data_IF_482903363135
#
_entry.id   IF_482903363135
#
_cell.length_a   1.000
_cell.length_b   1.000
_cell.length_c   1.000
_cell.angle_alpha   90.00
_cell.angle_beta   90.00
_cell.angle_gamma   90.00
#
_symmetry.space_group_name_H-M   'P 1'
#
loop_
_entity.id
_entity.type
_entity.pdbx_description
1 polymer ?
#
# COMPACT_ATOMS: atom_id res chain seq x y z
N UNK A 1 -10.04 1.39 -26.88
CA UNK A 1 -10.88 2.03 -25.81
C UNK A 1 -10.99 3.56 -25.87
N UNK A 2 -10.92 4.38 -26.72
CA UNK A 2 -10.56 5.76 -26.95
C UNK A 2 -12.65 6.62 -27.11
N UNK A 3 -13.56 5.85 -27.60
CA UNK A 3 -14.33 6.05 -28.27
C UNK A 3 -16.22 5.78 -27.51
N UNK A 4 -16.66 6.34 -26.59
CA UNK A 4 -18.25 6.15 -26.20
C UNK A 4 -18.75 4.96 -27.87
N UNK A 5 -20.01 4.74 -27.53
CA UNK A 5 -20.83 4.06 -28.52
C UNK A 5 -21.41 5.03 -29.65
N UNK A 6 -21.54 6.09 -29.33
CA UNK A 6 -21.66 7.18 -29.97
C UNK A 6 -20.58 7.80 -30.94
N UNK A 7 -19.70 7.71 -30.86
CA UNK A 7 -18.53 8.09 -31.41
C UNK A 7 -17.78 9.43 -30.98
N UNK A 8 -18.28 9.67 -29.63
CA UNK A 8 -17.50 10.53 -29.12
C UNK A 8 -16.24 9.81 -28.90
N UNK A 9 -15.30 10.96 -29.03
CA UNK A 9 -14.15 10.68 -27.77
C UNK A 9 -14.22 10.50 -26.46
N UNK A 10 -13.01 10.05 -25.49
CA UNK A 10 -13.37 9.58 -24.37
C UNK A 10 -11.76 10.82 -23.92
N UNK A 11 -11.35 11.91 -24.42
CA UNK A 11 -10.78 12.96 -24.32
C UNK A 11 -9.07 12.06 -24.54
N UNK A 12 -8.37 12.52 -23.83
CA UNK A 12 -6.74 12.58 -23.77
C UNK A 12 -6.67 11.27 -23.08
N UNK A 13 -6.06 9.84 -24.05
CA UNK A 13 -6.04 8.96 -22.76
C UNK A 13 -4.86 8.78 -22.22
N UNK A 14 -3.74 9.79 -22.35
CA UNK A 14 -2.38 9.83 -21.08
C UNK A 14 -3.09 11.50 -20.22
N UNK A 15 -3.73 11.50 -20.23
CA UNK A 15 -4.35 12.95 -19.18
C UNK A 15 -4.13 12.47 -17.83
N UNK A 16 -3.47 13.31 -17.34
CA UNK A 16 -3.08 13.75 -16.07
C UNK A 16 -4.04 12.82 -14.71
N UNK A 17 -5.15 13.25 -15.42
CA UNK A 17 -6.17 12.65 -14.31
C UNK A 17 -6.78 11.67 -14.00
N UNK A 18 -6.82 11.11 -12.99
CA UNK A 18 -7.50 9.59 -13.14
C UNK A 18 -8.30 9.56 -12.18
N UNK A 19 -9.32 10.59 -11.53
CA UNK A 19 -10.51 10.56 -10.94
C UNK A 19 -11.25 9.26 -10.84
N UNK A 20 -11.62 8.68 -11.89
CA UNK A 20 -12.31 7.65 -12.40
C UNK A 20 -12.00 6.38 -11.66
N UNK A 21 -10.19 6.32 -11.06
CA UNK A 21 -9.81 5.24 -9.83
C UNK A 21 -10.32 5.63 -8.76
N UNK A 22 -10.51 7.31 -8.48
CA UNK A 22 -11.14 7.33 -6.77
C UNK A 22 -11.49 6.04 -6.13
N UNK A 23 -12.34 5.13 -6.55
CA UNK A 23 -13.17 3.65 -6.19
C UNK A 23 -11.67 2.90 -5.61
N UNK A 24 -10.47 3.11 -5.98
CA UNK A 24 -9.44 2.53 -5.76
C UNK A 24 -8.61 3.46 -4.51
N UNK A 25 -8.49 4.52 -4.80
CA UNK A 25 -7.65 5.71 -3.63
C UNK A 25 -8.21 6.99 -4.08
N UNK A 26 -9.02 7.48 -2.89
CA UNK A 26 -8.83 7.27 -1.46
C UNK A 26 -9.79 6.19 -1.12
N UNK A 27 -10.45 5.88 -2.04
CA UNK A 27 -12.38 4.80 -1.59
C UNK A 27 -11.01 3.60 -1.34
N UNK A 28 -12.27 2.87 -1.21
CA UNK A 28 -12.16 1.34 -0.81
C UNK A 28 -12.95 0.31 -2.19
N UNK A 29 -13.88 0.85 -2.75
CA UNK A 29 -14.55 0.00 -3.48
C UNK A 29 -13.54 -1.14 -4.44
N UNK A 30 -12.67 -0.95 -5.07
CA UNK A 30 -11.30 -1.60 -5.54
C UNK A 30 -10.42 -2.01 -5.19
N UNK A 31 -10.49 -3.04 -4.55
CA UNK A 31 -9.47 -3.70 -3.37
C UNK A 31 -9.23 -5.33 -3.92
N UNK A 32 -8.91 -5.96 -2.71
CA UNK A 32 -7.62 -7.60 -3.03
C UNK A 32 -9.33 -8.24 -3.29
N UNK A 33 -10.20 -7.73 -2.70
CA UNK A 33 -11.37 -8.68 -2.11
C UNK A 33 -12.68 -8.18 -3.26
N UNK A 34 -11.74 -7.41 -4.54
CA UNK A 34 -12.89 -7.12 -5.67
C UNK A 34 -11.86 -7.42 -6.85
N UNK A 35 -11.22 -8.72 -6.99
CA UNK A 35 -10.04 -8.86 -7.97
C UNK A 35 -10.52 -8.48 -9.39
N UNK A 36 -11.65 -8.77 -9.93
CA UNK A 36 -11.75 -8.26 -11.15
C UNK A 36 -11.63 -6.64 -11.58
N UNK A 37 -12.06 -6.03 -10.87
CA UNK A 37 -12.00 -4.44 -10.42
C UNK A 37 -10.48 -3.81 -10.41
N UNK A 38 -10.12 -4.65 -9.47
CA UNK A 38 -8.48 -4.76 -8.94
C UNK A 38 -7.52 -4.57 -10.67
N UNK A 39 -7.84 -5.62 -11.81
CA UNK A 39 -7.26 -6.05 -12.53
C UNK A 39 -7.86 -4.86 -13.72
N UNK A 40 -8.98 -4.22 -13.90
CA UNK A 40 -9.60 -3.31 -14.52
C UNK A 40 -8.21 -2.12 -14.72
N UNK A 41 -8.65 -1.46 -13.29
CA UNK A 41 -7.88 -0.70 -12.45
C UNK A 41 -6.52 -0.65 -12.97
N UNK A 42 -5.65 -1.89 -13.03
CA UNK A 42 -4.14 -1.95 -13.75
C UNK A 42 -4.02 -1.85 -15.24
N UNK A 43 -4.74 -2.30 -15.72
CA UNK A 43 -5.00 -2.02 -17.43
C UNK A 43 -5.31 -0.31 -17.50
N UNK A 44 -6.18 0.28 -16.81
CA UNK A 44 -6.34 1.53 -16.80
C UNK A 44 -4.92 2.16 -16.64
N UNK A 45 -4.31 2.27 -15.19
CA UNK A 45 -2.94 2.30 -15.62
C UNK A 45 -2.11 2.34 -16.10
N UNK A 46 -1.94 1.51 -16.32
CA UNK A 46 -1.35 1.14 -18.18
C UNK A 46 -1.22 1.61 -19.04
N UNK A 47 -2.55 1.64 -19.48
CA UNK A 47 -3.00 2.77 -20.84
C UNK A 47 -2.68 4.13 -20.32
N UNK A 48 -2.95 4.46 -18.83
CA UNK A 48 -2.65 5.86 -18.92
C UNK A 48 -0.89 6.13 -18.69
N UNK A 49 -0.29 5.10 -18.83
CA UNK A 49 1.33 5.40 -18.61
C UNK A 49 2.03 6.02 -17.60
N UNK A 50 3.28 5.90 -17.44
CA UNK A 50 4.07 6.20 -16.77
C UNK A 50 4.33 7.90 -16.10
N UNK A 51 4.70 8.42 -17.34
CA UNK A 51 5.02 9.97 -17.36
C UNK A 51 3.56 10.63 -16.94
N UNK A 52 3.75 12.09 -16.32
CA UNK A 52 2.64 12.92 -16.15
C UNK A 52 3.62 13.93 -15.51
N UNK A 53 2.78 14.98 -14.62
CA UNK A 53 3.25 15.94 -13.73
C UNK A 53 3.33 15.42 -12.53
N UNK A 54 4.69 16.29 -11.28
CA UNK A 54 4.91 15.22 -10.44
C UNK A 54 3.70 14.68 -9.52
N UNK A 55 2.95 15.64 -9.10
CA UNK A 55 1.82 14.96 -8.31
C UNK A 55 0.93 13.88 -9.52
N UNK A 56 0.57 13.75 -10.49
CA UNK A 56 0.27 12.79 -10.76
C UNK A 56 1.13 11.83 -10.70
N UNK A 57 2.52 11.75 -11.24
CA UNK A 57 3.30 10.61 -10.95
C UNK A 57 3.04 9.92 -9.54
N UNK A 58 2.98 10.53 -8.70
CA UNK A 58 3.45 10.35 -7.01
C UNK A 58 1.74 9.32 -6.75
N UNK A 59 0.75 10.16 -7.56
CA UNK A 59 -0.59 9.40 -7.47
C UNK A 59 -0.67 8.15 -8.25
N UNK A 60 0.03 7.91 -9.53
CA UNK A 60 -0.35 6.81 -9.91
C UNK A 60 0.99 5.57 -9.24
N UNK A 61 1.62 5.92 -8.83
CA UNK A 61 2.77 5.37 -7.71
C UNK A 61 2.02 4.85 -6.25
N UNK A 62 1.30 5.17 -5.83
CA UNK A 62 -0.17 5.16 -4.69
C UNK A 62 -0.65 4.25 -5.47
N UNK A 63 -1.49 4.60 -6.48
CA UNK A 63 -2.12 3.52 -6.97
C UNK A 63 -1.94 1.85 -7.37
N UNK A 64 -0.88 2.15 -7.85
CA UNK A 64 0.23 0.85 -7.91
C UNK A 64 0.07 0.01 -7.21
N UNK A 65 0.65 0.82 -5.99
CA UNK A 65 0.89 0.36 -4.36
C UNK A 65 -1.05 -0.61 -3.95
N UNK A 66 -1.93 -0.20 -4.15
CA UNK A 66 -2.87 -0.68 -3.80
C UNK A 66 -3.65 -1.51 -4.84
N UNK A 67 -3.00 -1.30 -6.01
CA UNK A 67 -3.18 -2.32 -7.31
C UNK A 67 -2.12 -3.96 -6.68
N UNK A 68 -1.51 -3.66 -5.02
CA UNK A 68 -0.48 -5.00 -4.92
C UNK A 68 0.15 -5.38 -5.71
N UNK A 69 0.90 -4.09 -6.68
CA UNK A 69 2.03 -4.33 -7.82
C UNK A 69 3.32 -3.24 -7.14
N UNK A 70 4.11 -3.75 -6.17
CA UNK A 70 5.24 -3.19 -5.47
C UNK A 70 6.32 -2.93 -6.27
N UNK A 71 6.72 -3.83 -7.04
CA UNK A 71 7.92 -3.67 -7.98
C UNK A 71 7.76 -2.21 -8.95
N UNK A 72 6.44 -2.98 -9.59
CA UNK A 72 5.79 -1.59 -10.46
C UNK A 72 6.46 0.16 -9.71
N UNK A 73 5.26 0.55 -8.50
CA UNK A 73 4.98 0.97 -7.74
C UNK A 73 6.45 1.66 -7.18
N UNK A 74 7.46 1.00 -7.08
CA UNK A 74 8.88 1.07 -6.81
C UNK A 74 9.59 1.89 -8.37
N UNK A 75 9.10 1.27 -9.22
CA UNK A 75 9.78 2.24 -10.59
C UNK A 75 9.10 3.29 -10.87
N UNK A 76 7.92 3.76 -10.37
CA UNK A 76 7.09 4.94 -10.43
C UNK A 76 7.69 6.07 -9.73
N UNK A 77 7.56 5.27 -8.49
CA UNK A 77 8.25 6.37 -7.50
C UNK A 77 9.67 6.73 -7.35
N UNK A 78 10.78 5.88 -7.86
CA UNK A 78 12.04 6.14 -8.96
C UNK A 78 11.78 7.00 -10.00
N UNK A 79 11.29 6.89 -10.92
CA UNK A 79 10.87 7.99 -11.94
C UNK A 79 10.58 8.97 -11.36
N UNK A 80 9.56 9.45 -10.30
CA UNK A 80 8.93 10.66 -9.72
C UNK A 80 10.47 11.42 -9.25
N UNK A 81 11.11 10.31 -8.63
CA UNK A 81 12.33 11.34 -7.75
C UNK A 81 13.80 11.50 -8.81
N UNK A 82 13.48 11.29 -9.90
CA UNK A 82 14.91 11.37 -10.93
C UNK A 82 14.33 12.65 -11.43
N UNK A 83 13.11 12.50 -11.76
CA UNK A 83 12.42 13.54 -13.44
C UNK A 83 11.47 14.49 -12.72
N UNK A 84 10.51 14.42 -11.33
CA UNK A 84 9.66 15.14 -11.09
C UNK A 84 9.64 15.61 -9.76
N UNK A 85 11.39 15.64 -9.48
CA UNK A 85 11.92 16.26 -8.31
C UNK A 85 12.72 17.25 -8.33
N UNK A 86 12.52 18.53 -7.78
CA UNK A 86 13.66 19.41 -7.90
C UNK A 86 14.55 19.09 -6.52
N UNK A 87 16.06 19.34 -6.70
CA UNK A 87 17.08 19.50 -5.80
C UNK A 87 16.45 19.79 -4.19
N UNK A 88 15.64 20.98 -4.24
CA UNK A 88 15.33 20.28 -2.85
C UNK A 88 14.11 20.32 -2.24
N UNK A 89 13.75 18.53 -3.18
CA UNK A 89 12.99 17.50 -3.00
C UNK A 89 11.36 18.18 -3.26
N UNK A 90 11.50 18.86 -3.44
CA UNK A 90 9.82 19.92 -4.19
C UNK A 90 9.53 18.83 -5.22
N UNK A 91 8.64 18.19 -5.06
CA UNK A 91 7.82 18.12 -6.54
C UNK A 91 7.23 19.09 -7.69
N UNK A 92 7.59 18.45 -8.80
CA UNK A 92 7.79 19.30 -10.22
C UNK A 92 6.82 19.63 -10.40
N UNK A 93 5.46 20.67 -10.55
CA UNK A 93 4.53 21.25 -11.17
C UNK A 93 5.07 22.79 -11.74
N UNK A 94 4.10 23.10 -12.91
CA UNK A 94 4.86 24.72 -12.92
C UNK A 94 3.70 25.53 -12.47
N UNK A 95 3.38 26.29 -11.00
CA UNK A 95 4.19 25.76 -9.89
C UNK A 95 4.16 25.00 -9.20
N UNK A 96 5.30 24.89 -8.57
CA UNK A 96 5.00 23.50 -7.29
C UNK A 96 3.81 23.14 -6.84
N UNK A 97 3.57 22.10 -6.65
CA UNK A 97 2.60 21.38 -5.77
C UNK A 97 2.65 20.24 -4.94
N UNK A 98 2.58 20.82 -3.40
CA UNK A 98 2.65 19.61 -2.37
C UNK A 98 2.34 18.07 -2.45
N UNK A 99 1.09 18.23 -3.26
CA UNK A 99 0.48 17.09 -3.46
C UNK A 99 1.52 15.87 -3.96
N UNK A 100 1.77 15.73 -4.78
CA UNK A 100 3.47 15.22 -5.24
C UNK A 100 3.95 14.47 -3.98
N UNK A 101 4.42 15.11 -3.23
CA UNK A 101 5.33 15.08 -2.04
C UNK A 101 4.51 14.22 -1.05
N UNK A 102 3.05 14.83 -0.55
CA UNK A 102 2.67 13.94 0.17
C UNK A 102 1.85 12.76 -0.70
N UNK A 103 1.74 12.61 -1.58
CA UNK A 103 1.30 11.48 -2.37
C UNK A 103 2.25 10.03 -2.13
N UNK A 104 4.02 10.56 -2.39
CA UNK A 104 4.53 10.15 -2.32
C UNK A 104 5.04 9.05 -0.78
N UNK A 105 4.66 10.20 -0.07
CA UNK A 105 4.84 9.54 1.60
C UNK A 105 3.87 8.64 1.80
N UNK A 106 2.42 9.02 1.26
CA UNK A 106 1.64 8.11 1.43
C UNK A 106 1.75 6.43 0.61
N UNK A 107 1.78 6.61 -0.62
CA UNK A 107 2.17 5.69 -1.63
C UNK A 107 3.52 4.95 -0.53
N UNK A 108 4.65 4.62 -0.52
CA UNK A 108 5.42 4.20 0.74
C UNK A 108 4.77 3.67 1.92
N UNK A 109 4.07 4.59 2.22
CA UNK A 109 2.79 3.61 3.52
C UNK A 109 2.03 2.77 3.17
N UNK A 110 1.37 2.93 1.92
CA UNK A 110 0.61 1.70 1.24
C UNK A 110 0.99 0.22 0.79
N UNK A 111 2.44 0.69 0.41
CA UNK A 111 3.47 -0.90 0.57
C UNK A 111 3.75 -1.32 1.38
N UNK A 112 3.97 -1.36 3.14
CA UNK A 112 4.14 -1.27 3.97
C UNK A 112 3.23 -1.56 4.22
N UNK A 113 2.22 -1.08 4.54
CA UNK A 113 0.88 -1.42 5.04
C UNK A 113 -0.62 -1.00 4.68
N UNK A 114 -1.87 -1.71 4.75
CA UNK A 114 -3.03 -0.90 4.16
C UNK A 114 -3.86 -1.69 5.11
N UNK A 115 -4.87 -0.68 5.12
CA UNK A 115 -5.69 -1.12 6.75
C UNK A 115 -7.51 -0.78 6.02
N UNK A 116 -7.48 -0.42 5.01
CA UNK A 116 -8.79 0.59 4.23
C UNK A 116 -10.14 -0.69 4.36
N UNK A 117 -9.94 -1.20 4.13
CA UNK A 117 -11.20 -2.20 4.34
C UNK A 117 -11.56 -2.84 5.55
N UNK A 118 -10.71 -2.51 7.26
CA UNK A 118 -10.80 -3.19 8.54
C UNK A 118 -9.95 -4.02 8.78
N UNK A 119 -8.93 -5.01 8.07
CA UNK A 119 -8.26 -5.32 8.28
C UNK A 119 -6.76 -4.93 7.76
N UNK A 120 -5.68 -5.09 9.03
CA UNK A 120 -4.34 -4.48 8.72
C UNK A 120 -3.48 -5.52 7.39
N UNK A 121 -3.43 -4.98 6.59
CA UNK A 121 -2.55 -6.03 5.80
C UNK A 121 -1.23 -5.59 5.99
N UNK A 122 -0.03 -6.32 6.08
CA UNK A 122 1.38 -6.58 6.52
C UNK A 122 1.71 -6.60 4.97
N UNK A 123 2.96 -5.73 4.50
CA UNK A 123 3.19 -5.69 3.59
C UNK A 123 2.87 -6.21 2.25
N UNK A 124 1.65 -5.52 1.67
CA UNK A 124 0.60 -6.00 0.99
C UNK A 124 1.34 -5.98 -0.46
N UNK A 125 2.35 -4.26 -0.79
CA UNK A 125 2.77 -4.58 -1.94
C UNK A 125 4.36 -4.18 -1.59
N UNK A 126 5.15 -5.41 -1.07
CA UNK A 126 6.57 -4.57 -0.75
C UNK A 126 7.52 -5.00 -2.09
N UNK A 127 7.93 -4.08 -2.74
CA UNK A 127 8.46 -4.49 -3.56
C UNK A 127 10.09 -5.49 -3.43
N UNK A 128 10.27 -6.15 -4.19
CA UNK A 128 11.39 -7.30 -4.05
C UNK A 128 12.49 -6.68 -3.82
N UNK A 129 13.06 -5.81 -4.68
CA UNK A 129 14.23 -5.07 -4.10
C UNK A 129 14.64 -4.43 -2.35
N UNK A 130 12.97 -4.22 -1.79
CA UNK A 130 13.24 -4.18 -0.42
C UNK A 130 13.49 -5.08 0.73
N UNK A 131 14.58 -5.93 0.50
CA UNK A 131 14.53 -7.58 0.48
C UNK A 131 14.86 -7.23 2.36
N UNK A 132 15.07 -6.16 2.87
CA UNK A 132 15.08 -5.98 4.94
C UNK A 132 14.71 -4.64 4.81
N UNK A 133 14.17 -4.45 6.18
CA UNK A 133 14.05 -2.86 6.83
C UNK A 133 13.06 -3.25 7.63
N UNK A 134 12.94 -1.74 8.42
CA UNK A 134 11.50 -1.40 9.41
C UNK A 134 11.20 -0.05 9.06
N UNK A 135 9.90 -0.54 9.80
CA UNK A 135 8.95 0.93 9.98
C UNK A 135 8.29 0.85 11.66
N UNK A 136 8.51 1.85 12.17
CA UNK A 136 7.77 1.92 13.42
C UNK A 136 6.59 3.29 13.23
N UNK A 137 5.56 2.75 14.17
CA UNK A 137 4.55 3.67 14.85
C UNK A 137 3.40 4.01 13.23
N UNK A 138 3.42 3.54 12.23
CA UNK A 138 2.40 3.49 11.56
C UNK A 138 0.70 3.54 12.16
N UNK A 139 -0.05 4.52 11.45
CA UNK A 139 -1.05 4.59 12.34
C UNK A 139 -2.23 4.14 11.18
N UNK A 140 -2.42 3.11 11.54
CA UNK A 140 -3.87 2.01 11.15
C UNK A 140 -5.03 2.28 10.70
N UNK A 141 -6.05 2.54 9.98
CA UNK A 141 -7.73 3.36 9.97
C UNK A 141 -8.50 2.58 10.76
N UNK A 142 -7.96 1.63 11.70
CA UNK A 142 -8.94 0.98 12.59
C UNK A 142 -8.78 1.09 14.02
N UNK A 143 -7.88 2.26 13.91
CA UNK A 143 -7.40 2.74 15.65
C UNK A 143 -5.98 1.60 16.21
N UNK A 144 -4.88 1.48 15.46
CA UNK A 144 -4.13 0.80 15.85
C UNK A 144 -2.80 1.35 15.52
N UNK A 145 -1.54 1.25 16.25
CA UNK A 145 -0.34 1.78 15.93
C UNK A 145 0.27 0.10 15.17
N UNK A 146 0.97 0.09 14.18
CA UNK A 146 1.95 -0.86 13.40
C UNK A 146 3.27 -0.63 13.26
N UNK A 147 4.31 -1.32 14.19
CA UNK A 147 5.49 -1.04 13.27
C UNK A 147 5.60 -2.71 13.22
N UNK A 148 6.88 -2.87 12.16
CA UNK A 148 7.43 -3.93 10.98
C UNK A 148 8.42 -3.94 11.04
N UNK A 149 8.77 -5.22 11.22
CA UNK A 149 10.80 -5.55 10.55
C UNK A 149 10.48 -6.84 9.52
N UNK A 150 11.18 -6.71 8.67
CA UNK A 150 11.34 -7.66 7.78
C UNK A 150 12.41 -8.26 7.47
N UNK A 151 12.73 -9.22 6.95
CA UNK A 151 14.05 -9.70 6.43
C UNK A 151 13.84 -11.18 4.98
N UNK A 152 14.77 -11.08 4.13
CA UNK A 152 14.39 -12.15 2.92
C UNK A 152 12.76 -11.74 2.34
N UNK A 153 12.02 -10.43 2.51
CA UNK A 153 11.20 -9.84 2.08
C UNK A 153 10.16 -10.90 2.67
N UNK A 154 10.07 -11.10 3.78
CA UNK A 154 9.15 -11.56 5.22
C UNK A 154 9.10 -10.76 6.47
N UNK A 155 7.81 -10.49 6.99
CA UNK A 155 8.10 -9.81 8.52
C UNK A 155 8.90 -11.33 8.77
N UNK A 156 9.93 -10.18 10.18
CA UNK A 156 10.38 -10.85 11.30
C UNK A 156 9.74 -10.59 12.28
N UNK A 157 9.48 -9.42 12.79
CA UNK A 157 8.58 -8.62 14.00
C UNK A 157 7.44 -7.98 13.39
N UNK A 158 6.29 -8.41 14.45
CA UNK A 158 4.98 -7.12 13.82
C UNK A 158 4.64 -7.08 14.92
N UNK A 159 4.58 -5.24 15.60
CA UNK A 159 3.90 -4.95 16.65
C UNK A 159 2.69 -4.48 16.61
N UNK A 160 1.44 -4.34 17.04
CA UNK A 160 0.48 -3.69 16.85
C UNK A 160 -0.24 -3.18 18.69
N UNK A 161 0.04 -2.14 18.40
CA UNK A 161 -0.67 -1.58 19.79
C UNK A 161 -1.82 -0.80 19.49
N UNK A 162 -3.13 -1.42 19.74
CA UNK A 162 -4.77 -0.96 19.95
C UNK A 162 -4.54 0.83 20.49
N UNK A 163 -5.30 1.58 20.13
CA UNK A 163 -5.56 3.07 20.60
C UNK A 163 -7.17 3.05 21.29
N UNK A 164 -7.74 1.65 21.11
CA UNK A 164 -9.09 1.88 21.38
C UNK A 164 -8.89 0.07 21.42
N UNK A 165 -9.73 -0.22 22.75
CA UNK A 165 -10.44 -1.85 22.35
C UNK A 165 -11.55 -2.03 21.66
N UNK A 166 -11.34 -3.64 21.80
CA UNK A 166 -11.70 -3.88 20.27
C UNK A 166 -11.32 -5.20 19.39
N UNK A 167 -11.81 -5.69 18.61
CA UNK A 167 -11.02 -7.01 17.51
C UNK A 167 -9.95 -6.23 16.57
N UNK A 168 -8.60 -6.73 16.70
CA UNK A 168 -7.55 -6.35 15.24
C UNK A 168 -7.71 -7.19 14.40
N UNK A 169 -7.91 -7.81 13.23
CA UNK A 169 -7.79 -8.25 12.08
C UNK A 169 -6.31 -8.14 11.72
N UNK A 170 -5.47 -8.69 11.27
CA UNK A 170 -4.29 -8.66 11.08
C UNK A 170 -4.51 -9.99 9.45
N UNK A 171 -3.65 -8.91 8.13
CA UNK A 171 -3.95 -9.80 7.18
C UNK A 171 -2.45 -9.78 6.79
N UNK A 172 -1.72 -11.31 6.09
CA UNK A 172 -0.98 -11.67 5.92
C UNK A 172 -0.28 -12.82 4.98
N UNK A 173 0.28 -12.81 3.96
CA UNK A 173 -0.09 -13.69 2.74
C UNK A 173 1.18 -14.80 2.71
N UNK A 174 2.12 -14.19 3.38
CA UNK A 174 3.77 -14.99 3.26
C UNK A 174 3.52 -16.14 3.95
N UNK A 175 4.67 -17.27 3.34
CA UNK A 175 4.33 -18.87 3.74
C UNK A 175 5.84 -18.44 5.06
N UNK A 176 5.99 -18.05 6.21
CA UNK A 176 6.34 -17.72 7.67
C UNK A 176 5.64 -18.23 8.87
N UNK A 177 5.87 -18.62 9.64
CA UNK A 177 5.13 -18.80 10.91
C UNK A 177 5.35 -17.87 11.48
N UNK A 178 4.49 -17.02 12.24
CA UNK A 178 4.25 -15.98 13.58
C UNK A 178 4.16 -16.53 14.66
N UNK A 179 4.65 -16.25 15.81
CA UNK A 179 4.23 -16.37 16.92
C UNK A 179 3.75 -15.15 17.69
N UNK A 180 2.25 -15.03 17.95
CA UNK A 180 1.80 -13.84 19.00
C UNK A 180 2.23 -14.10 20.62
N UNK A 181 2.92 -13.36 21.14
CA UNK A 181 3.29 -13.34 22.68
C UNK A 181 3.59 -14.77 23.10
N UNK A 182 4.45 -15.54 22.23
CA UNK A 182 5.15 -16.63 21.84
C UNK A 182 4.23 -17.65 21.67
N UNK A 183 2.77 -17.65 21.32
CA UNK A 183 2.01 -18.61 20.59
C UNK A 183 2.02 -18.69 19.43
N UNK A 184 2.21 -19.79 18.72
CA UNK A 184 1.65 -20.29 17.88
C UNK A 184 0.19 -19.91 17.21
N UNK A 185 0.72 -18.54 15.94
CA UNK A 185 -1.14 -17.92 14.96
C UNK A 185 -0.92 -18.51 14.11
N UNK A 186 -2.13 -19.26 13.33
CA UNK A 186 -2.80 -19.76 11.73
C UNK A 186 -3.40 -18.60 11.27
N UNK A 187 -2.98 -18.28 10.51
CA UNK A 187 -4.01 -17.72 9.67
C UNK A 187 -4.96 -18.44 9.04
N UNK A 188 -6.29 -17.97 8.73
CA UNK A 188 -7.36 -18.58 8.21
C UNK A 188 -7.29 -17.60 6.72
N UNK A 189 -7.35 -18.15 5.52
CA UNK A 189 -7.13 -17.44 4.51
C UNK A 189 -6.59 -15.99 4.59
N UNK A 190 -5.31 -16.18 5.25
CA UNK A 190 -3.94 -15.51 5.05
C UNK A 190 -4.70 -14.26 6.20
N UNK A 191 -5.64 -14.44 7.14
CA UNK A 191 -6.23 -13.54 8.50
C UNK A 191 -6.26 -13.71 9.58
N UNK A 192 -5.74 -13.41 10.39
CA UNK A 192 -5.64 -13.48 11.88
C UNK A 192 -6.54 -12.45 12.87
N UNK A 193 -7.32 -12.45 13.69
CA UNK A 193 -7.78 -11.96 14.65
C UNK A 193 -7.17 -12.06 15.69
N UNK A 194 -7.06 -11.21 16.47
CA UNK A 194 -6.54 -10.55 17.88
C UNK A 194 -8.19 -10.04 18.25
N UNK A 195 -8.62 -11.03 19.49
CA UNK A 195 -10.45 -10.70 19.68
C UNK A 195 -10.25 -10.25 21.24
N UNK A 196 -10.74 -9.06 21.43
CA UNK A 196 -10.78 -8.36 22.26
C UNK A 196 -8.98 -7.73 23.05
N UNK A 197 -8.34 -7.21 21.81
CA UNK A 197 -7.51 -6.31 21.79
C UNK A 197 -7.64 -5.36 22.98
N UNK A 198 -6.78 -5.21 24.07
CA UNK A 198 -7.06 -3.90 24.87
C UNK A 198 -6.10 -2.62 24.50
N UNK A 199 -6.83 -1.67 24.51
CA UNK A 199 -6.39 -0.02 24.25
C UNK A 199 -4.80 0.27 25.02
N UNK A 200 -3.68 0.48 24.13
CA UNK A 200 -2.36 0.63 24.33
C UNK A 200 -1.32 -0.75 25.56
N UNK A 201 -2.20 -2.02 25.02
CA UNK A 201 -1.23 -3.05 25.15
C UNK A 201 -0.86 -3.27 23.60
N UNK A 202 0.67 -3.69 23.95
CA UNK A 202 1.46 -4.06 22.86
C UNK A 202 1.28 -5.59 22.63
N UNK A 203 0.61 -5.94 21.33
CA UNK A 203 0.92 -7.28 20.33
C UNK A 203 2.08 -7.49 19.90
N UNK A 204 2.88 -8.54 19.93
CA UNK A 204 4.15 -8.89 19.53
C UNK A 204 3.73 -10.64 18.54
N UNK A 205 4.33 -10.18 17.35
CA UNK A 205 4.19 -11.59 16.23
C UNK A 205 5.98 -11.15 15.97
N UNK A 206 6.50 -12.46 16.07
CA UNK A 206 7.67 -12.70 15.88
C UNK A 206 7.78 -14.22 14.93
N UNK A 207 8.10 -13.68 13.20
CA UNK A 207 9.03 -15.17 12.91
C UNK A 207 10.39 -15.77 13.37
N UNK A 208 10.34 -16.93 13.50
CA UNK A 208 11.39 -17.75 13.61
C UNK A 208 11.47 -18.75 12.33
N UNK A 209 12.93 -17.76 11.66
CA UNK A 209 13.40 -18.29 10.64
C UNK A 209 14.40 -19.63 11.72
N UNK A 210 13.95 -20.91 11.36
CA UNK A 210 15.10 -22.31 11.91
C UNK A 210 16.23 -21.77 10.92
N UNK A 211 17.18 -21.56 11.82
CA UNK A 211 18.22 -21.55 11.76
C UNK A 211 18.74 -23.20 11.67
N UNK A 212 18.89 -23.72 10.24
CA UNK A 212 19.17 -24.98 9.89
C UNK A 212 20.97 -25.06 10.25
#
# INVERSE_FOLDING_TARGET
YNTYANGKTLGDPVHRHISHLVGLYPGTLINRDTPELLNGAKVVLENRGDDSTGWSCSNKFLLWARCLDGDKALELFRYQLAQKTYANLFDTHAPFQIDGNFGSAAGVMELLMQSQTGTVYILPALPTEWNSGEISDIKAKNGAEVSIKWSDNKATEIKITPTVDGNITIGYEKDNILKLNGENIKFVDGKYTIENASAGETYISVSYTHLT
#
